data_IF_194073706353
#
_entry.id   IF_194073706353
#
_cell.length_a   1.000
_cell.length_b   1.000
_cell.length_c   1.000
_cell.angle_alpha   90.00
_cell.angle_beta   90.00
_cell.angle_gamma   90.00
#
_symmetry.space_group_name_H-M   'P 1'
#
loop_
_entity.id
_entity.type
_entity.pdbx_description
1 polymer ?
#
# COMPACT_ATOMS: atom_id res chain seq x y z
N UNK A 1 23.14 4.17 34.98
CA UNK A 1 23.31 5.45 33.74
C UNK A 1 22.52 4.82 32.74
N UNK A 2 21.34 5.45 32.31
CA UNK A 2 20.16 4.82 31.20
C UNK A 2 21.55 5.26 29.68
N UNK A 3 21.54 4.48 29.16
CA UNK A 3 21.71 4.92 27.45
C UNK A 3 21.06 5.32 27.46
N UNK A 4 21.32 7.04 26.77
CA UNK A 4 20.63 7.96 26.32
C UNK A 4 20.45 7.40 24.92
N UNK A 5 19.26 7.10 23.84
CA UNK A 5 19.03 6.40 22.86
C UNK A 5 19.83 7.37 21.67
N UNK A 6 20.74 6.86 21.47
CA UNK A 6 21.64 7.71 20.13
C UNK A 6 21.26 8.24 19.25
N UNK A 7 20.42 10.22 19.42
CA UNK A 7 20.15 10.33 18.33
C UNK A 7 21.32 11.09 17.45
N UNK A 8 21.73 10.63 16.88
CA UNK A 8 22.41 10.36 15.63
C UNK A 8 21.70 11.44 14.72
N UNK A 9 21.98 12.91 14.57
CA UNK A 9 21.19 13.76 14.03
C UNK A 9 21.67 13.67 12.45
N UNK A 10 20.97 13.32 11.22
CA UNK A 10 20.91 12.96 10.16
C UNK A 10 21.36 13.62 8.79
N UNK A 11 21.76 15.22 8.91
CA UNK A 11 23.07 15.71 8.51
C UNK A 11 23.31 16.38 9.55
N UNK A 12 24.91 15.75 9.81
CA UNK A 12 25.55 17.05 10.43
C UNK A 12 26.37 17.26 9.49
N UNK A 13 26.81 18.99 9.29
CA UNK A 13 28.21 19.29 8.56
C UNK A 13 29.16 19.14 9.33
N UNK A 14 30.87 18.72 9.69
CA UNK A 14 31.34 18.50 10.71
C UNK A 14 31.38 19.13 11.77
N UNK A 15 30.66 20.09 11.89
CA UNK A 15 30.52 21.31 13.67
C UNK A 15 29.21 21.11 13.86
N UNK A 16 28.52 19.90 14.02
CA UNK A 16 27.18 19.82 14.61
C UNK A 16 25.45 20.01 13.62
N UNK A 17 26.02 20.85 12.54
CA UNK A 17 24.98 21.72 12.10
C UNK A 17 24.07 20.87 11.03
N UNK A 18 22.45 21.29 11.29
CA UNK A 18 21.86 20.43 10.55
C UNK A 18 21.10 21.12 9.00
N UNK A 19 21.15 22.16 9.05
CA UNK A 19 20.54 23.40 7.79
C UNK A 19 21.80 24.28 7.67
N UNK A 20 22.02 25.10 6.79
CA UNK A 20 22.59 26.10 6.56
C UNK A 20 21.68 27.62 7.16
N UNK A 21 22.61 28.21 7.67
CA UNK A 21 21.82 29.47 8.11
C UNK A 21 22.87 30.59 7.13
N UNK A 22 21.86 30.73 6.45
CA UNK A 22 22.18 31.85 5.52
C UNK A 22 22.02 33.57 5.89
N UNK A 23 22.90 34.12 6.01
CA UNK A 23 23.49 35.71 6.73
C UNK A 23 23.77 36.42 5.72
N UNK A 24 24.01 37.91 5.86
CA UNK A 24 24.04 38.98 4.87
C UNK A 24 25.39 38.83 4.11
N UNK A 25 25.53 39.24 3.10
CA UNK A 25 26.74 39.07 2.22
C UNK A 25 27.37 37.75 3.09
N UNK A 26 27.04 36.88 3.34
CA UNK A 26 27.82 35.64 2.92
C UNK A 26 28.36 34.98 1.88
N UNK A 27 28.98 34.58 1.93
CA UNK A 27 29.86 33.90 0.43
C UNK A 27 29.15 32.26 1.09
N UNK A 28 28.75 32.31 -0.36
CA UNK A 28 28.12 30.93 -0.47
C UNK A 28 28.40 30.02 -1.07
N UNK A 29 28.80 28.62 -0.22
CA UNK A 29 29.36 27.82 -1.03
C UNK A 29 28.79 26.31 -1.37
N UNK A 30 29.52 25.36 -2.09
CA UNK A 30 28.89 24.44 -2.74
C UNK A 30 28.39 23.37 -1.51
N UNK A 31 28.61 23.24 -0.47
CA UNK A 31 28.44 22.87 0.87
C UNK A 31 27.35 23.11 1.50
N UNK A 32 26.88 24.49 1.67
CA UNK A 32 26.15 24.98 1.37
C UNK A 32 24.93 24.68 1.34
N UNK A 33 24.67 24.91 -0.10
CA UNK A 33 23.62 23.99 -1.01
C UNK A 33 23.35 22.65 -1.29
N UNK A 34 24.25 21.99 -0.59
CA UNK A 34 24.35 20.33 -0.60
C UNK A 34 23.31 20.26 0.99
N UNK A 35 23.99 20.92 2.05
CA UNK A 35 23.81 20.85 3.10
C UNK A 35 22.45 20.89 3.24
N UNK A 36 21.59 22.36 2.75
CA UNK A 36 20.27 22.91 2.39
C UNK A 36 19.50 21.64 2.03
N UNK A 37 19.62 20.87 0.84
CA UNK A 37 19.36 20.29 -0.20
C UNK A 37 18.74 19.01 0.87
N UNK A 38 19.87 18.45 1.76
CA UNK A 38 20.07 17.37 2.47
C UNK A 38 18.60 17.82 3.31
N UNK A 39 19.01 19.30 3.93
CA UNK A 39 17.89 19.21 5.27
C UNK A 39 16.68 19.09 4.29
N UNK A 40 16.21 19.64 3.71
CA UNK A 40 14.82 19.97 3.06
C UNK A 40 14.06 18.32 2.69
N UNK A 41 14.96 17.64 1.73
CA UNK A 41 14.89 16.60 1.41
C UNK A 41 14.83 15.22 2.60
N UNK A 42 15.52 15.75 3.67
CA UNK A 42 14.52 14.75 4.86
C UNK A 42 13.13 15.58 5.64
N UNK A 43 13.65 16.32 5.85
CA UNK A 43 12.10 16.95 6.21
C UNK A 43 11.01 16.84 5.42
N UNK A 44 10.87 16.51 3.87
CA UNK A 44 10.40 16.15 3.22
C UNK A 44 9.82 14.68 3.76
N UNK A 45 10.77 13.50 4.23
CA UNK A 45 10.94 12.63 4.33
C UNK A 45 9.86 11.88 5.45
N UNK A 46 10.55 13.03 6.53
CA UNK A 46 9.73 13.56 7.89
C UNK A 46 8.14 13.38 7.97
N UNK A 47 8.07 14.48 6.85
CA UNK A 47 6.39 14.67 6.17
C UNK A 47 5.97 13.17 5.85
N UNK A 48 6.14 12.93 5.04
CA UNK A 48 5.95 11.97 4.47
C UNK A 48 5.45 10.83 4.82
N UNK A 49 6.22 10.05 6.10
CA UNK A 49 6.24 9.25 6.81
C UNK A 49 5.11 9.62 7.97
N UNK A 50 5.53 10.58 8.84
CA UNK A 50 4.26 10.40 9.67
C UNK A 50 3.28 10.92 9.22
N UNK A 51 2.77 11.80 8.14
CA UNK A 51 1.50 12.16 7.44
C UNK A 51 0.75 11.07 6.99
N UNK A 52 1.72 10.20 5.62
CA UNK A 52 1.44 9.07 4.87
C UNK A 52 1.61 8.04 5.37
N UNK A 53 2.68 7.74 6.03
CA UNK A 53 3.41 6.02 6.07
C UNK A 53 4.21 6.28 5.27
N UNK A 54 4.33 4.78 4.93
CA UNK A 54 5.31 3.97 3.61
C UNK A 54 4.73 2.69 3.54
N UNK A 55 4.99 2.45 2.21
CA UNK A 55 4.78 1.42 1.72
C UNK A 55 4.04 1.63 0.05
N UNK A 56 3.94 0.60 -0.80
CA UNK A 56 3.68 0.95 -2.12
C UNK A 56 2.20 2.03 -2.33
N UNK A 57 2.34 3.28 -2.97
CA UNK A 57 1.32 4.37 -3.26
C UNK A 57 0.85 4.00 -4.18
N UNK A 58 1.30 3.40 -5.39
CA UNK A 58 0.53 3.17 -6.75
C UNK A 58 1.52 2.11 -7.48
N UNK A 59 1.54 0.94 -8.21
CA UNK A 59 2.09 0.15 -9.30
C UNK A 59 3.14 -0.75 -8.69
N UNK A 60 4.23 -0.59 -9.08
CA UNK A 60 5.26 -1.61 -8.26
C UNK A 60 4.76 -2.71 -8.27
N UNK A 61 4.04 -3.45 -9.27
CA UNK A 61 3.34 -4.61 -8.88
C UNK A 61 4.56 -5.74 -9.82
N UNK A 62 4.47 -6.78 -8.72
CA UNK A 62 5.56 -7.68 -9.32
C UNK A 62 4.58 -8.88 -10.23
N UNK A 63 5.07 -9.68 -11.17
CA UNK A 63 4.19 -10.43 -12.09
C UNK A 63 5.13 -11.65 -11.87
N UNK A 64 5.60 -12.69 -11.98
CA UNK A 64 5.95 -13.66 -12.58
C UNK A 64 5.28 -14.08 -13.95
N UNK A 65 6.07 -14.11 -15.31
CA UNK A 65 5.37 -15.24 -16.27
C UNK A 65 6.38 -16.14 -16.74
N UNK A 66 6.20 -17.46 -16.81
CA UNK A 66 7.19 -17.99 -16.95
C UNK A 66 8.78 -18.34 -15.74
N UNK A 67 10.01 -18.18 -16.46
CA UNK A 67 10.75 -17.79 -15.79
C UNK A 67 11.85 -16.41 -15.17
N UNK A 68 10.96 -15.77 -16.10
CA UNK A 68 10.78 -13.63 -15.50
C UNK A 68 9.96 -13.36 -14.51
N UNK A 69 10.30 -12.51 -13.83
CA UNK A 69 9.63 -11.67 -12.91
C UNK A 69 9.80 -10.21 -13.74
N UNK A 70 8.35 -9.35 -13.48
CA UNK A 70 8.43 -8.04 -14.35
C UNK A 70 7.56 -7.53 -12.81
N UNK A 71 8.44 -6.08 -12.79
CA UNK A 71 7.80 -5.32 -11.96
C UNK A 71 7.20 -3.63 -12.45
N UNK A 72 6.31 -3.65 -12.55
CA UNK A 72 5.53 -2.36 -13.35
C UNK A 72 6.06 -0.96 -12.83
N UNK A 73 5.96 -0.17 -13.31
CA UNK A 73 6.48 1.23 -13.17
C UNK A 73 5.34 1.60 -11.76
N UNK A 74 6.02 2.21 -11.08
CA UNK A 74 5.38 3.07 -9.99
C UNK A 74 5.75 3.66 -8.84
N UNK A 75 5.32 4.22 -8.00
CA UNK A 75 5.69 5.14 -7.01
C UNK A 75 5.11 4.25 -4.91
N UNK A 76 6.05 4.23 -4.79
CA UNK A 76 6.59 4.27 -3.01
C UNK A 76 7.09 4.94 -2.29
N UNK A 77 7.00 5.09 -1.01
CA UNK A 77 7.86 5.61 0.13
C UNK A 77 8.52 4.60 0.98
N UNK A 78 9.79 4.55 1.29
CA UNK A 78 10.33 4.07 2.32
C UNK A 78 9.71 3.91 3.38
N UNK A 79 10.68 3.07 4.47
CA UNK A 79 10.38 3.26 6.05
C UNK A 79 11.02 4.23 6.54
N UNK A 80 12.01 5.20 5.90
CA UNK A 80 12.84 6.53 6.10
C UNK A 80 12.10 7.42 5.73
N UNK A 81 11.20 7.21 4.78
CA UNK A 81 10.11 8.20 4.36
C UNK A 81 10.89 8.70 2.91
N UNK A 82 11.76 7.75 3.01
CA UNK A 82 12.57 7.76 1.29
C UNK A 82 11.36 7.92 -0.17
N UNK A 83 11.25 8.82 -0.99
CA UNK A 83 10.82 8.06 -2.53
C UNK A 83 11.09 7.18 -3.18
N UNK A 84 10.46 6.15 -3.73
CA UNK A 84 10.89 5.20 -4.65
C UNK A 84 9.91 5.68 -5.99
N UNK A 85 10.61 6.09 -6.91
CA UNK A 85 9.83 5.93 -8.44
C UNK A 85 10.39 5.39 -9.63
N UNK A 86 10.16 4.47 -9.86
CA UNK A 86 10.18 3.54 -11.27
C UNK A 86 9.59 3.50 -11.78
N UNK A 87 9.84 4.60 -13.11
CA UNK A 87 9.47 5.30 -14.35
C UNK A 87 9.18 4.26 -15.30
N UNK A 88 9.41 2.96 -15.49
CA UNK A 88 9.54 1.91 -16.33
C UNK A 88 9.65 1.02 -15.93
N UNK A 89 9.09 -0.08 -16.86
CA UNK A 89 8.93 -1.63 -15.88
C UNK A 89 10.16 -2.36 -15.93
N UNK A 90 10.61 -2.97 -14.72
CA UNK A 90 12.31 -3.83 -14.64
C UNK A 90 11.77 -5.39 -14.94
N UNK A 91 12.54 -6.18 -15.92
CA UNK A 91 12.38 -7.55 -16.13
C UNK A 91 13.79 -8.22 -15.89
N UNK A 92 13.34 -8.88 -14.71
CA UNK A 92 14.33 -9.53 -14.69
C UNK A 92 14.34 -11.39 -14.96
N UNK A 93 14.92 -11.87 -15.60
CA UNK A 93 15.19 -13.06 -16.61
C UNK A 93 15.67 -13.87 -14.94
N UNK A 94 14.91 -15.47 -15.67
CA UNK A 94 15.43 -16.89 -14.80
C UNK A 94 15.64 -16.33 -13.30
N UNK A 95 14.54 -15.74 -12.87
CA UNK A 95 14.04 -15.20 -11.32
C UNK A 95 14.52 -16.58 -10.21
N UNK A 96 13.94 -17.76 -10.30
CA UNK A 96 14.41 -18.58 -9.65
C UNK A 96 15.69 -19.20 -9.39
N UNK A 97 16.40 -19.18 -10.44
CA UNK A 97 17.84 -19.42 -10.39
C UNK A 97 18.40 -18.25 -9.42
N UNK A 98 18.02 -16.89 -9.37
CA UNK A 98 18.45 -15.68 -8.79
C UNK A 98 17.93 -15.62 -7.25
N UNK A 99 16.90 -16.68 -6.63
CA UNK A 99 16.44 -17.05 -5.20
C UNK A 99 16.91 -18.49 -4.91
N UNK A 100 17.57 -19.02 -5.78
CA UNK A 100 18.14 -20.19 -5.22
C UNK A 100 19.79 -19.88 -4.91
N UNK A 101 20.33 -19.13 -5.99
CA UNK A 101 21.43 -18.58 -6.06
C UNK A 101 22.02 -17.73 -4.88
N UNK A 102 20.84 -16.96 -4.23
CA UNK A 102 20.85 -15.68 -2.77
C UNK A 102 20.98 -16.41 -1.86
N UNK A 103 19.67 -17.29 -1.63
CA UNK A 103 18.81 -17.45 -0.49
C UNK A 103 18.84 -18.98 -0.69
N UNK A 104 19.30 -19.83 -1.08
CA UNK A 104 19.39 -21.28 -1.19
C UNK A 104 20.24 -21.55 -0.20
N UNK A 105 20.46 -23.14 0.26
CA UNK A 105 21.48 -23.52 0.78
C UNK A 105 22.64 -23.83 0.20
N UNK A 106 23.94 -23.15 1.24
CA UNK A 106 24.96 -23.43 0.56
C UNK A 106 25.28 -21.76 -0.03
N UNK A 107 24.69 -20.91 0.47
CA UNK A 107 25.10 -19.02 0.34
C UNK A 107 26.49 -18.75 -0.78
N UNK A 108 26.39 -18.72 -1.99
CA UNK A 108 27.51 -18.17 -2.44
C UNK A 108 27.45 -16.86 -2.48
N UNK A 109 28.39 -15.80 -2.54
CA UNK A 109 28.65 -14.63 -2.71
C UNK A 109 27.53 -14.25 -3.56
N UNK A 110 26.61 -13.08 -3.57
CA UNK A 110 25.62 -12.73 -4.82
C UNK A 110 26.48 -12.45 -5.87
N UNK A 111 27.52 -11.50 -5.85
CA UNK A 111 28.23 -10.66 -6.51
C UNK A 111 28.95 -11.61 -7.88
N UNK A 112 29.80 -12.97 -7.69
CA UNK A 112 29.98 -13.80 -9.04
C UNK A 112 29.56 -15.22 -8.96
N UNK A 113 28.79 -15.85 -9.59
CA UNK A 113 28.39 -16.92 -9.83
C UNK A 113 28.05 -17.37 -11.44
N UNK A 114 28.50 -17.69 -11.77
CA UNK A 114 28.27 -18.93 -13.04
C UNK A 114 26.93 -18.95 -12.87
N UNK A 115 26.48 -19.20 -14.05
CA UNK A 115 24.59 -19.16 -14.13
C UNK A 115 24.31 -20.74 -14.40
N UNK A 116 25.70 -21.25 -14.88
CA UNK A 116 25.35 -22.82 -14.78
C UNK A 116 26.00 -23.77 -14.07
N UNK A 117 26.66 -23.03 -13.04
CA UNK A 117 27.09 -23.41 -11.59
C UNK A 117 25.84 -23.75 -10.56
N UNK A 118 25.25 -22.51 -10.97
CA UNK A 118 23.93 -22.37 -10.06
C UNK A 118 22.78 -23.06 -10.60
N UNK A 119 22.12 -23.73 -11.74
CA UNK A 119 21.33 -24.58 -12.72
C UNK A 119 22.03 -25.78 -12.05
N UNK A 120 23.04 -25.99 -11.96
CA UNK A 120 23.39 -27.82 -11.62
C UNK A 120 23.02 -27.65 -9.93
N UNK A 121 22.97 -26.99 -9.19
CA UNK A 121 23.00 -26.53 -7.75
C UNK A 121 21.15 -26.61 -7.57
N UNK A 122 20.72 -26.18 -8.31
CA UNK A 122 19.42 -26.30 -8.32
C UNK A 122 18.96 -27.42 -8.31
N UNK A 123 19.40 -28.34 -9.51
CA UNK A 123 19.32 -29.55 -10.21
C UNK A 123 19.30 -30.35 -8.49
N UNK A 124 20.56 -30.28 -8.56
CA UNK A 124 20.59 -31.14 -6.74
C UNK A 124 20.38 -31.05 -6.11
N UNK A 125 19.35 -29.95 -5.48
CA UNK A 125 18.17 -29.47 -4.63
C UNK A 125 17.07 -29.89 -5.05
N UNK A 126 16.57 -31.22 -4.93
CA UNK A 126 15.33 -31.98 -5.50
C UNK A 126 14.35 -31.52 -4.26
N UNK A 127 14.54 -31.10 -2.93
CA UNK A 127 13.57 -31.12 -2.14
C UNK A 127 13.10 -29.80 -0.74
N UNK A 128 13.74 -29.04 -1.87
CA UNK A 128 13.74 -27.88 -0.83
C UNK A 128 12.34 -26.44 -1.42
N UNK A 129 11.99 -25.80 -0.51
CA UNK A 129 11.18 -24.61 -0.80
C UNK A 129 11.90 -23.56 -0.27
N UNK A 130 12.38 -22.36 -0.95
CA UNK A 130 13.28 -21.82 -0.88
C UNK A 130 12.35 -20.56 -1.09
N UNK A 131 12.67 -19.05 0.23
CA UNK A 131 12.08 -18.37 0.20
C UNK A 131 12.64 -16.91 0.08
N UNK A 132 12.68 -16.09 -0.62
CA UNK A 132 13.06 -14.90 -0.70
C UNK A 132 12.26 -13.66 -0.89
N UNK A 133 12.59 -12.44 -0.54
CA UNK A 133 11.46 -11.45 -0.26
C UNK A 133 12.32 -10.17 -1.05
N UNK A 134 10.92 -9.69 -2.56
CA UNK A 134 11.02 -8.68 -3.57
C UNK A 134 11.59 -7.43 -2.36
N UNK A 135 12.51 -6.75 -2.32
CA UNK A 135 12.39 -5.05 -2.13
C UNK A 135 13.01 -4.50 -2.73
N UNK A 136 12.85 -3.25 -2.88
CA UNK A 136 13.20 -1.80 -4.00
C UNK A 136 13.89 -1.07 -2.71
N UNK A 137 15.02 -0.86 -3.43
CA UNK A 137 15.80 0.51 -2.48
C UNK A 137 16.29 1.52 -3.14
N UNK A 138 16.42 2.60 -2.71
CA UNK A 138 16.88 3.71 -3.07
C UNK A 138 18.16 4.35 -3.20
N UNK A 139 18.63 3.90 -4.73
CA UNK A 139 20.36 3.81 -4.67
C UNK A 139 20.65 4.95 -5.67
N UNK A 140 21.74 5.43 -5.38
CA UNK A 140 22.30 6.82 -6.65
C UNK A 140 23.07 6.19 -7.30
N UNK A 141 22.91 6.16 -8.88
CA UNK A 141 23.81 5.60 -10.17
C UNK A 141 24.66 6.90 -10.22
N UNK A 142 25.88 6.40 -10.56
CA UNK A 142 26.40 8.21 -11.31
C UNK A 142 26.05 8.11 -12.53
N UNK A 143 25.91 9.13 -12.93
CA UNK A 143 25.91 10.07 -14.36
C UNK A 143 26.86 9.81 -15.31
N UNK A 144 26.72 9.79 -16.52
CA UNK A 144 27.69 9.79 -17.42
C UNK A 144 29.13 10.87 -16.81
N UNK A 145 30.03 10.57 -16.57
CA UNK A 145 31.07 10.91 -16.86
C UNK A 145 31.76 12.24 -17.66
N UNK A 146 31.83 13.28 -17.41
CA UNK A 146 32.10 14.89 -18.30
C UNK A 146 33.25 15.21 -18.02
N UNK A 147 34.01 16.08 -18.39
CA UNK A 147 35.05 16.88 -17.84
C UNK A 147 34.61 17.67 -16.52
N UNK A 148 35.73 17.92 -15.90
CA UNK A 148 35.31 18.73 -14.71
C UNK A 148 35.25 20.10 -14.68
N UNK A 149 36.26 20.34 -15.69
CA UNK A 149 36.79 21.85 -16.53
C UNK A 149 36.51 21.79 -18.04
N UNK A 150 35.96 22.86 -18.45
CA UNK A 150 35.43 22.99 -20.03
C UNK A 150 36.89 22.21 -20.93
N UNK A 151 36.29 21.80 -21.92
CA UNK A 151 37.35 21.79 -23.15
C UNK A 151 38.62 22.97 -23.15
N UNK A 152 39.81 22.38 -23.11
CA UNK A 152 41.22 23.39 -23.33
C UNK A 152 41.55 24.48 -22.33
N UNK A 153 41.03 24.27 -20.86
CA UNK A 153 41.59 24.27 -19.96
C UNK A 153 42.72 23.08 -19.53
N UNK A 154 44.15 23.43 -19.99
CA UNK A 154 45.61 22.67 -19.67
C UNK A 154 45.56 22.12 -18.25
N UNK A 155 44.44 22.34 -17.27
CA UNK A 155 44.34 22.09 -15.55
C UNK A 155 44.52 20.39 -15.64
N UNK A 156 46.05 20.15 -14.08
CA UNK A 156 46.16 18.37 -14.24
C UNK A 156 45.57 17.54 -13.19
N UNK A 157 44.20 18.66 -12.96
CA UNK A 157 43.03 18.06 -12.26
C UNK A 157 41.92 17.85 -13.46
N UNK A 158 42.09 17.87 -15.06
CA UNK A 158 41.00 17.69 -15.83
C UNK A 158 40.88 16.23 -15.71
N UNK A 159 40.03 15.63 -14.86
CA UNK A 159 39.82 13.98 -14.46
C UNK A 159 38.22 14.44 -14.93
N UNK A 160 37.96 12.82 -15.61
CA UNK A 160 36.59 12.73 -15.88
C UNK A 160 35.43 12.45 -14.36
N UNK A 161 34.98 13.33 -14.44
CA UNK A 161 33.84 12.91 -13.26
C UNK A 161 32.30 12.99 -13.64
N UNK A 162 31.53 12.06 -12.64
CA UNK A 162 30.27 11.86 -12.91
C UNK A 162 29.58 13.32 -12.46
N UNK A 163 28.84 13.64 -13.77
CA UNK A 163 28.33 15.23 -13.50
C UNK A 163 26.99 15.49 -12.72
N UNK A 164 26.73 14.03 -12.62
CA UNK A 164 25.74 14.51 -11.54
C UNK A 164 25.29 12.83 -10.70
N UNK A 165 24.72 12.38 -9.81
CA UNK A 165 24.08 11.44 -9.52
C UNK A 165 22.42 11.53 -9.37
N UNK A 166 22.16 10.60 -9.86
CA UNK A 166 21.01 10.27 -10.33
C UNK A 166 19.76 9.27 -9.02
N UNK A 167 18.60 9.57 -9.00
CA UNK A 167 18.24 9.26 -7.89
C UNK A 167 17.50 7.83 -8.70
N UNK A 168 18.06 6.41 -8.27
CA UNK A 168 17.55 5.24 -8.99
C UNK A 168 16.85 4.62 -8.06
N UNK A 169 16.13 3.55 -8.57
CA UNK A 169 15.59 2.80 -7.52
C UNK A 169 16.02 1.26 -7.60
N UNK A 170 16.76 -0.04 -6.97
CA UNK A 170 17.67 -0.96 -6.86
C UNK A 170 16.43 -1.82 -6.51
N UNK A 171 16.52 -2.92 -7.61
CA UNK A 171 15.23 -4.13 -7.34
C UNK A 171 16.41 -5.38 -6.41
N UNK A 172 16.46 -5.74 -5.42
CA UNK A 172 16.74 -6.69 -4.60
C UNK A 172 16.39 -7.60 -4.25
N UNK A 173 16.98 -9.17 -3.95
CA UNK A 173 16.38 -10.05 -2.82
C UNK A 173 17.16 -10.08 -1.56
N UNK A 174 16.18 -10.21 -0.63
CA UNK A 174 16.26 -10.25 0.59
C UNK A 174 15.97 -12.35 1.08
N UNK A 175 17.10 -12.70 1.70
CA UNK A 175 16.65 -13.68 2.41
C UNK A 175 16.17 -13.70 3.71
N UNK A 176 16.07 -12.55 4.61
CA UNK A 176 15.63 -12.16 5.57
C UNK A 176 14.39 -10.81 5.66
N UNK A 177 13.31 -11.37 6.19
CA UNK A 177 12.65 -9.81 6.49
C UNK A 177 12.74 -9.86 8.37
N UNK A 178 13.15 -8.02 8.07
CA UNK A 178 13.12 -8.19 9.53
C UNK A 178 11.77 -7.89 10.16
N UNK A 179 11.50 -8.04 11.25
CA UNK A 179 10.23 -8.57 11.99
C UNK A 179 9.34 -6.77 11.69
N UNK A 180 10.00 -5.93 12.02
CA UNK A 180 8.56 -4.40 12.16
C UNK A 180 8.02 -4.45 10.74
N UNK A 181 8.88 -5.03 9.50
CA UNK A 181 7.92 -4.75 8.30
C UNK A 181 7.00 -6.13 8.21
N UNK A 182 6.71 -6.96 9.29
CA UNK A 182 5.66 -8.01 9.53
C UNK A 182 4.37 -6.78 9.66
N UNK A 183 3.71 -6.84 8.54
CA UNK A 183 2.14 -5.99 8.59
C UNK A 183 1.67 -6.06 10.00
N UNK A 184 1.49 -5.23 10.84
CA UNK A 184 0.94 -4.75 12.13
C UNK A 184 -1.07 -5.51 12.28
N UNK A 185 -0.99 -5.88 12.83
CA UNK A 185 -2.68 -6.14 12.81
C UNK A 185 -3.76 -5.20 13.24
N UNK A 186 -3.94 -4.15 12.68
CA UNK A 186 -4.51 -3.27 12.53
C UNK A 186 -5.55 -4.03 13.04
N UNK A 187 -6.05 -4.01 14.36
CA UNK A 187 -7.06 -4.00 15.27
C UNK A 187 -7.66 -2.94 15.40
N UNK A 188 -9.38 -2.58 15.38
CA UNK A 188 -9.38 -1.26 16.05
C UNK A 188 -9.50 -1.40 17.41
N UNK A 189 -9.66 -2.69 18.59
CA UNK A 189 -9.23 -2.95 19.76
C UNK A 189 -8.12 -2.10 20.19
N UNK A 190 -7.09 -2.33 19.31
CA UNK A 190 -5.26 -1.55 19.69
C UNK A 190 -5.95 0.01 19.49
N UNK A 191 -6.72 0.64 18.83
CA UNK A 191 -7.04 2.05 18.40
C UNK A 191 -7.76 2.65 19.12
N UNK A 192 -8.45 1.58 20.44
CA UNK A 192 -9.55 2.23 21.25
C UNK A 192 -8.83 3.05 22.13
N UNK A 193 -7.82 2.73 22.55
CA UNK A 193 -6.99 3.45 23.84
C UNK A 193 -6.60 4.94 23.59
N UNK A 194 -6.54 5.44 22.57
CA UNK A 194 -5.83 6.19 22.09
C UNK A 194 -7.03 7.47 21.84
N UNK A 195 -7.99 6.81 20.76
CA UNK A 195 -9.25 7.49 20.43
C UNK A 195 -10.14 7.77 21.95
N UNK A 196 -10.48 6.42 22.47
CA UNK A 196 -11.40 6.63 23.63
C UNK A 196 -11.39 6.42 24.98
N UNK A 197 -10.43 6.25 25.23
CA UNK A 197 -10.08 6.16 26.91
C UNK A 197 -9.42 7.45 27.45
N UNK A 198 -9.93 7.46 28.85
CA UNK A 198 -9.88 8.59 29.76
C UNK A 198 -8.75 8.30 30.64
N UNK A 199 -7.31 9.06 30.72
CA UNK A 199 -7.28 9.97 30.27
C UNK A 199 -6.65 8.94 28.42
N UNK A 200 -6.39 10.34 27.43
CA UNK A 200 -6.30 9.76 26.07
C UNK A 200 -4.96 8.90 26.24
N UNK A 201 -4.27 7.98 25.70
CA UNK A 201 -2.81 7.86 25.62
C UNK A 201 -2.51 8.65 24.48
N UNK A 202 -0.90 9.30 24.54
CA UNK A 202 -0.35 9.60 23.26
C UNK A 202 -0.32 8.58 22.14
N UNK A 203 -0.12 8.61 21.13
CA UNK A 203 0.57 7.63 20.28
C UNK A 203 2.01 7.65 20.64
N UNK A 204 2.86 6.23 20.77
CA UNK A 204 4.20 6.24 20.96
C UNK A 204 4.96 6.98 19.67
N UNK A 205 5.96 7.26 19.74
CA UNK A 205 7.06 7.99 18.81
C UNK A 205 7.52 6.83 18.21
N UNK A 206 7.29 6.41 17.27
CA UNK A 206 7.68 5.53 16.27
C UNK A 206 9.34 5.69 16.41
N UNK A 207 10.66 4.18 16.66
CA UNK A 207 11.47 4.41 16.50
C UNK A 207 11.82 4.87 14.88
N UNK A 208 13.53 5.18 15.79
CA UNK A 208 14.02 6.02 14.02
C UNK A 208 14.48 4.76 13.14
N UNK A 209 14.32 4.44 12.08
CA UNK A 209 14.36 3.82 11.23
C UNK A 209 15.92 4.17 10.50
N UNK A 210 16.67 2.95 10.31
CA UNK A 210 18.36 3.01 10.17
C UNK A 210 18.48 3.16 8.49
N UNK A 211 19.52 3.35 8.30
CA UNK A 211 19.83 3.04 6.60
C UNK A 211 19.79 1.85 6.10
N UNK A 212 19.72 0.77 7.01
CA UNK A 212 19.92 -0.44 6.34
C UNK A 212 18.50 -0.88 6.36
N UNK A 213 17.33 -0.38 6.60
CA UNK A 213 15.56 -0.66 6.70
C UNK A 213 15.35 0.77 5.24
N UNK A 214 16.58 1.14 4.49
CA UNK A 214 15.51 2.23 3.78
C UNK A 214 15.35 1.19 2.59
N UNK A 215 14.18 0.55 2.58
CA UNK A 215 13.42 -0.06 1.45
C UNK A 215 12.35 -0.61 1.54
N UNK A 216 11.89 -0.80 0.60
CA UNK A 216 10.29 -1.31 0.55
C UNK A 216 10.16 -2.45 -0.01
N UNK A 217 9.36 -3.52 0.72
CA UNK A 217 8.89 -5.14 0.48
C UNK A 217 7.99 -4.75 -0.77
N UNK A 218 8.15 -5.73 -1.73
CA UNK A 218 7.10 -5.44 -2.75
C UNK A 218 6.53 -7.22 -3.11
N UNK A 219 7.19 -8.11 -2.00
CA UNK A 219 6.32 -8.67 -1.94
C UNK A 219 7.48 -10.20 -1.59
N UNK A 220 6.71 -11.27 -1.26
CA UNK A 220 7.64 -12.72 -1.43
C UNK A 220 7.64 -13.50 -2.60
N UNK A 221 8.53 -13.89 -2.58
CA UNK A 221 9.26 -15.09 -3.72
C UNK A 221 9.34 -16.19 -3.09
N UNK A 222 8.50 -17.79 -3.65
CA UNK A 222 8.80 -18.87 -2.80
C UNK A 222 9.37 -19.68 -4.49
N UNK A 223 10.23 -20.06 -4.26
CA UNK A 223 10.75 -21.27 -5.43
C UNK A 223 10.82 -22.96 -5.12
N UNK A 224 10.21 -23.67 -6.54
CA UNK A 224 10.01 -25.13 -5.82
C UNK A 224 11.02 -25.62 -6.99
N UNK A 225 11.03 -26.90 -6.83
CA UNK A 225 11.26 -27.27 -8.08
C UNK A 225 10.31 -27.33 -9.34
N UNK A 226 9.12 -26.76 -9.24
CA UNK A 226 8.04 -26.60 -10.26
C UNK A 226 7.94 -25.00 -10.97
N UNK A 227 8.71 -24.27 -10.15
CA UNK A 227 9.10 -23.17 -10.22
C UNK A 227 9.14 -21.96 -9.45
N UNK A 228 8.54 -20.83 -9.81
CA UNK A 228 8.47 -19.63 -9.37
C UNK A 228 7.24 -18.97 -8.89
N UNK A 229 6.81 -18.15 -7.73
CA UNK A 229 5.34 -18.14 -7.16
C UNK A 229 5.78 -16.68 -6.68
N UNK A 230 5.07 -15.82 -6.90
CA UNK A 230 5.17 -14.73 -6.23
C UNK A 230 3.86 -14.26 -5.48
N UNK A 231 3.78 -13.81 -4.07
CA UNK A 231 2.72 -13.57 -3.10
C UNK A 231 2.69 -12.18 -2.98
N UNK A 232 1.70 -11.56 -2.76
CA UNK A 232 2.22 -10.04 -2.30
C UNK A 232 1.85 -9.79 -1.00
N UNK A 233 2.26 -11.08 -0.27
CA UNK A 233 2.08 -11.24 1.25
C UNK A 233 3.38 -9.67 1.98
N UNK A 234 3.22 -9.05 3.01
CA UNK A 234 4.06 -8.63 3.51
C UNK A 234 4.31 -7.01 2.65
N UNK A 235 3.84 -6.80 1.37
CA UNK A 235 4.05 -5.73 0.54
C UNK A 235 2.69 -4.64 1.70
N UNK A 236 3.04 -3.69 1.86
CA UNK A 236 2.86 -2.51 2.88
C UNK A 236 2.09 -1.35 1.43
N UNK A 237 1.11 -1.51 1.42
CA UNK A 237 -0.15 -0.53 0.84
C UNK A 237 -0.37 0.92 1.46
N UNK A 238 -0.12 2.02 0.77
CA UNK A 238 -0.11 3.20 1.12
C UNK A 238 -1.78 4.01 0.87
N UNK A 239 -2.43 3.69 2.18
CA UNK A 239 -3.48 4.11 2.12
C UNK A 239 -3.94 5.62 1.65
N UNK A 240 -4.77 6.08 0.61
CA UNK A 240 -5.07 7.73 0.54
C UNK A 240 -6.08 8.19 1.89
N UNK A 241 -5.37 9.17 2.19
CA UNK A 241 -5.87 9.79 3.58
C UNK A 241 -7.05 9.84 3.81
N UNK A 242 -8.17 9.92 2.92
CA UNK A 242 -9.66 10.05 3.12
C UNK A 242 -10.49 8.50 3.37
N UNK A 243 -9.53 7.77 2.49
CA UNK A 243 -9.72 6.01 3.40
C UNK A 243 -9.28 5.57 4.57
N UNK A 244 -8.36 5.93 4.87
CA UNK A 244 -7.96 6.06 6.26
C UNK A 244 -9.01 6.65 7.09
N UNK A 245 -9.18 8.01 7.18
CA UNK A 245 -10.07 8.87 7.74
C UNK A 245 -11.41 7.71 8.23
N UNK A 246 -12.26 7.40 6.50
CA UNK A 246 -13.27 6.60 7.01
C UNK A 246 -12.99 5.06 7.34
N UNK A 247 -12.24 4.65 7.59
CA UNK A 247 -11.72 3.76 7.74
C UNK A 247 -11.78 3.80 10.02
N UNK A 248 -11.00 4.73 10.23
CA UNK A 248 -10.77 5.16 11.13
C UNK A 248 -11.91 5.77 12.27
N UNK A 249 -13.06 6.65 10.95
CA UNK A 249 -14.31 6.14 11.66
C UNK A 249 -15.43 5.24 11.24
N UNK A 250 -15.22 4.44 10.90
CA UNK A 250 -16.35 3.54 10.87
C UNK A 250 -15.28 2.00 12.63
N UNK A 251 -14.51 2.32 12.55
CA UNK A 251 -13.55 1.48 13.73
C UNK A 251 -13.73 2.20 15.18
N UNK A 252 -13.97 3.33 15.19
CA UNK A 252 -13.84 4.22 16.14
C UNK A 252 -15.23 4.37 16.71
N UNK A 253 -16.04 5.25 15.75
CA UNK A 253 -17.40 5.90 16.02
C UNK A 253 -18.09 4.36 15.38
N UNK A 254 -19.00 3.65 16.16
CA UNK A 254 -20.08 2.96 15.97
C UNK A 254 -20.94 3.78 15.22
N UNK A 255 -21.13 3.76 13.84
CA UNK A 255 -22.63 4.45 13.73
C UNK A 255 -23.69 4.11 14.22
N UNK A 256 -24.47 5.09 15.48
CA UNK A 256 -25.03 5.17 15.97
C UNK A 256 -26.48 4.08 15.25
N UNK A 257 -26.54 3.04 15.95
CA UNK A 257 -27.01 2.48 14.55
C UNK A 257 -28.35 2.82 15.22
N UNK A 258 -28.86 3.52 13.99
CA UNK A 258 -30.62 4.53 14.08
C UNK A 258 -30.74 3.68 14.71
N UNK A 259 -31.45 4.09 16.33
CA UNK A 259 -32.94 3.48 17.14
C UNK A 259 -33.39 3.57 16.23
N UNK A 260 -34.29 2.54 15.10
CA UNK A 260 -34.78 1.99 14.43
C UNK A 260 -35.84 2.90 15.19
N UNK A 261 -36.79 3.89 14.76
CA UNK A 261 -37.61 4.81 15.30
C UNK A 261 -38.70 4.27 16.17
N UNK A 262 -38.45 4.19 17.49
CA UNK A 262 -39.32 3.59 18.09
C UNK A 262 -40.56 3.37 17.90
N UNK A 263 -41.39 2.88 17.16
CA UNK A 263 -41.99 3.44 16.44
C UNK A 263 -43.13 4.28 17.65
N UNK A 264 -43.24 5.52 17.03
CA UNK A 264 -44.09 6.28 17.67
C UNK A 264 -45.47 5.84 18.13
N UNK A 265 -45.61 5.65 19.27
CA UNK A 265 -46.50 5.66 20.32
C UNK A 265 -47.43 6.64 19.94
N UNK A 266 -48.31 6.81 19.36
CA UNK A 266 -49.28 8.00 19.00
C UNK A 266 -49.68 8.64 20.24
N UNK A 267 -48.74 9.06 21.27
CA UNK A 267 -49.49 10.09 21.92
C UNK A 267 -49.74 10.79 21.51
N UNK A 268 -50.91 11.32 21.76
CA UNK A 268 -51.72 12.26 20.78
C UNK A 268 -51.15 13.78 21.45
N UNK A 269 -50.67 14.62 21.33
CA UNK A 269 -50.17 15.68 21.52
C UNK A 269 -50.82 16.65 20.19
N UNK A 270 -51.66 17.21 21.22
CA UNK A 270 -52.43 18.10 20.62
C UNK A 270 -52.00 19.05 19.71
N UNK A 271 -52.47 19.61 18.33
CA UNK A 271 -51.91 20.26 17.78
C UNK A 271 -51.75 21.94 17.94
N UNK A 272 -50.56 22.46 18.34
CA UNK A 272 -50.63 23.84 18.90
C UNK A 272 -50.42 24.66 17.87
N UNK A 273 -51.18 25.60 17.20
CA UNK A 273 -51.05 26.43 16.69
C UNK A 273 -49.40 27.17 16.24
N UNK A 274 -49.18 27.02 15.45
CA UNK A 274 -47.93 27.69 15.02
C UNK A 274 -48.72 29.07 14.76
N UNK A 275 -47.68 30.57 15.50
CA UNK A 275 -48.14 31.52 15.33
C UNK A 275 -47.18 31.53 14.07
N UNK A 276 -47.67 32.60 12.82
CA UNK A 276 -46.86 33.67 11.81
C UNK A 276 -46.53 34.60 12.23
N UNK A 277 -45.50 34.57 11.66
CA UNK A 277 -44.96 35.68 11.75
C UNK A 277 -43.62 36.21 12.33
N UNK A 278 -42.55 35.68 11.92
CA UNK A 278 -41.01 36.66 12.24
C UNK A 278 -40.15 36.43 11.00
N UNK A 279 -40.37 37.59 10.26
CA UNK A 279 -39.22 37.72 8.89
C UNK A 279 -37.78 38.76 9.83
N UNK A 280 -37.27 37.64 10.51
CA UNK A 280 -36.33 37.88 11.30
C UNK A 280 -34.51 37.34 10.01
N UNK A 281 -34.25 38.64 9.11
CA UNK A 281 -32.90 38.38 8.80
C UNK A 281 -31.93 37.35 9.23
N UNK A 282 -31.96 36.35 8.39
CA UNK A 282 -30.66 35.50 8.90
C UNK A 282 -29.32 35.91 8.33
N UNK A 283 -28.38 35.95 9.21
CA UNK A 283 -26.99 36.00 8.30
C UNK A 283 -26.69 35.16 7.69
N UNK A 284 -26.14 35.49 6.51
CA UNK A 284 -25.62 34.31 5.23
C UNK A 284 -25.02 33.32 6.09
N UNK A 285 -25.87 31.81 6.08
CA UNK A 285 -25.18 30.91 6.46
C UNK A 285 -23.98 30.25 4.93
N UNK A 286 -22.95 30.25 5.65
CA UNK A 286 -21.94 29.67 4.77
C UNK A 286 -22.30 28.42 3.46
N UNK A 287 -22.76 28.89 2.49
CA UNK A 287 -23.30 27.78 1.39
C UNK A 287 -22.70 26.49 1.80
N UNK A 288 -23.49 25.49 2.44
CA UNK A 288 -23.44 23.99 2.61
C UNK A 288 -22.36 23.85 1.61
N UNK A 289 -21.14 23.58 2.14
CA UNK A 289 -20.32 22.44 1.48
C UNK A 289 -21.09 21.46 0.78
N UNK A 290 -21.43 21.01 -0.54
CA UNK A 290 -21.64 19.62 -1.17
C UNK A 290 -21.12 18.65 -0.47
N UNK A 291 -21.40 17.54 0.65
CA UNK A 291 -21.05 16.91 0.76
C UNK A 291 -20.08 16.26 -0.30
N UNK A 292 -19.00 15.69 -0.18
CA UNK A 292 -18.41 15.07 -1.45
C UNK A 292 -18.78 14.08 -1.50
N UNK A 293 -20.09 13.56 -1.96
CA UNK A 293 -20.60 12.01 -2.09
C UNK A 293 -19.58 11.54 -3.21
N UNK A 294 -18.41 10.85 -2.51
CA UNK A 294 -17.56 10.08 -3.30
C UNK A 294 -18.63 8.74 -3.71
N UNK A 295 -19.29 8.66 -5.88
CA UNK A 295 -20.05 7.80 -6.22
C UNK A 295 -19.06 6.79 -6.16
N UNK A 296 -17.92 5.97 -5.34
CA UNK A 296 -17.32 5.17 -6.04
C UNK A 296 -17.50 4.00 -5.04
N UNK A 297 -18.18 2.78 -5.53
CA UNK A 297 -18.97 1.37 -5.43
C UNK A 297 -18.03 1.18 -4.16
N UNK A 298 -18.63 0.43 -3.20
CA UNK A 298 -17.37 -0.20 -2.05
C UNK A 298 -17.28 -1.47 -3.44
N UNK A 299 -17.54 -2.32 -4.19
CA UNK A 299 -17.29 -3.06 -5.19
C UNK A 299 -15.72 -2.46 -5.80
N UNK A 300 -15.97 -1.06 -6.31
CA UNK A 300 -14.84 -0.86 -6.98
C UNK A 300 -13.51 -0.26 -6.33
N UNK A 301 -14.02 0.12 -4.83
CA UNK A 301 -12.90 0.02 -3.72
C UNK A 301 -12.25 -1.32 -3.61
N UNK A 302 -13.59 -2.36 -2.95
CA UNK A 302 -12.42 -3.45 -2.99
C UNK A 302 -11.78 -4.33 -4.47
N UNK A 303 -12.02 -3.67 -5.13
CA UNK A 303 -11.20 -4.45 -6.27
C UNK A 303 -9.41 -3.28 -6.46
N UNK A 304 -9.69 -2.17 -6.12
CA UNK A 304 -8.64 -1.38 -6.04
C UNK A 304 -7.75 -1.76 -5.36
N UNK A 305 -8.82 -2.26 -4.01
CA UNK A 305 -7.54 -2.24 -2.93
C UNK A 305 -7.12 -3.69 -2.93
N UNK A 306 -7.55 -4.72 -3.65
CA UNK A 306 -6.85 -5.73 -3.28
C UNK A 306 -5.90 -6.25 -4.95
N UNK A 307 -5.90 -5.07 -6.07
CA UNK A 307 -5.26 -5.00 -7.54
C UNK A 307 -3.93 -4.49 -6.03
N UNK A 308 -3.68 -3.66 -5.39
CA UNK A 308 -3.29 -2.75 -5.14
C UNK A 308 -2.71 -3.60 -3.26
N UNK A 309 -3.04 -5.56 -3.26
CA UNK A 309 -1.87 -6.27 -2.06
C UNK A 309 -2.90 -5.89 -0.81
N UNK A 310 -4.23 -5.29 -0.55
CA UNK A 310 -4.84 -5.18 0.99
C UNK A 310 -5.52 -6.66 0.79
N UNK A 311 -4.83 -7.08 2.38
CA UNK A 311 -5.71 -8.44 2.91
C UNK A 311 -6.58 -7.87 2.89
N UNK A 312 -8.49 -8.48 2.82
CA UNK A 312 -9.54 -7.94 3.81
C UNK A 312 -9.00 -9.04 4.92
N UNK A 313 -9.24 -9.11 5.99
CA UNK A 313 -9.60 -10.30 6.95
C UNK A 313 -9.90 -11.34 7.10
N UNK A 314 -9.23 -12.18 6.95
CA UNK A 314 -10.02 -13.37 6.43
C UNK A 314 -10.52 -14.17 8.10
N UNK A 315 -11.70 -14.25 7.97
CA UNK A 315 -12.12 -14.40 9.96
C UNK A 315 -12.14 -16.10 10.15
N UNK A 316 -10.91 -16.45 10.69
CA UNK A 316 -11.03 -17.49 11.01
C UNK A 316 -10.66 -17.60 12.43
N UNK A 317 -11.67 -17.32 13.69
CA UNK A 317 -11.49 -17.39 14.94
C UNK A 317 -12.48 -16.22 15.86
N UNK A 318 -13.03 -15.65 15.40
CA UNK A 318 -13.93 -14.24 16.11
C UNK A 318 -15.22 -14.40 15.88
N UNK A 319 -15.95 -14.93 16.90
CA UNK A 319 -17.28 -15.09 17.16
C UNK A 319 -17.87 -13.49 17.07
N UNK A 320 -17.84 -12.77 16.16
CA UNK A 320 -18.94 -11.85 15.72
C UNK A 320 -19.97 -11.97 14.88
N UNK A 321 -21.38 -11.68 15.06
CA UNK A 321 -22.47 -11.77 14.58
C UNK A 321 -22.17 -11.41 12.75
N UNK A 322 -22.99 -12.38 12.05
CA UNK A 322 -22.69 -12.40 10.56
C UNK A 322 -23.37 -10.86 9.43
N UNK A 323 -22.75 -10.07 9.72
CA UNK A 323 -23.58 -8.90 9.00
C UNK A 323 -22.49 -7.96 8.89
N UNK A 324 -22.11 -8.38 7.22
CA UNK A 324 -21.05 -7.35 6.52
C UNK A 324 -20.27 -8.12 5.78
N UNK A 325 -20.52 -9.71 5.23
CA UNK A 325 -19.96 -9.80 3.49
C UNK A 325 -20.60 -9.10 2.35
N UNK A 326 -19.83 -8.88 1.74
CA UNK A 326 -20.55 -7.92 0.72
C UNK A 326 -21.28 -9.12 -0.22
N UNK A 327 -22.73 -9.14 -0.20
CA UNK A 327 -23.56 -9.69 -0.68
C UNK A 327 -23.22 -10.10 -2.31
N UNK A 328 -23.70 -10.69 -3.39
CA UNK A 328 -23.63 -10.36 -5.02
C UNK A 328 -24.77 -9.57 -4.88
N UNK A 329 -25.79 -9.47 -4.41
CA UNK A 329 -27.00 -8.00 -4.20
C UNK A 329 -26.11 -6.60 -4.20
N UNK A 330 -25.06 -6.63 -3.33
CA UNK A 330 -24.24 -4.80 -3.32
C UNK A 330 -23.35 -4.99 -4.55
N UNK A 331 -23.07 -5.77 -5.07
CA UNK A 331 -22.33 -5.82 -6.56
C UNK A 331 -23.00 -5.42 -7.75
N UNK A 332 -24.66 -5.27 -7.14
CA UNK A 332 -25.62 -4.81 -8.21
C UNK A 332 -26.26 -3.73 -7.94
N UNK A 333 -25.97 -1.97 -8.49
CA UNK A 333 -26.08 -0.96 -8.52
C UNK A 333 -27.76 -1.14 -8.70
N UNK A 334 -28.03 -1.90 -9.31
CA UNK A 334 -30.09 -1.72 -9.03
C UNK A 334 -30.57 -2.61 -8.32
N UNK A 335 -31.44 -2.05 -7.47
CA UNK A 335 -32.10 -2.46 -6.19
C UNK A 335 -32.51 -3.57 -6.81
N UNK A 336 -33.56 -3.47 -7.44
CA UNK A 336 -34.78 -4.20 -8.26
C UNK A 336 -34.05 -5.72 -8.47
N UNK A 337 -32.76 -5.58 -9.40
CA UNK A 337 -32.15 -6.72 -9.76
C UNK A 337 -31.49 -7.35 -8.26
N UNK A 338 -31.60 -6.83 -7.51
CA UNK A 338 -30.78 -6.66 -5.98
C UNK A 338 -31.88 -8.08 -5.16
N UNK A 339 -32.81 -7.74 -5.27
CA UNK A 339 -34.38 -8.07 -4.49
C UNK A 339 -34.84 -9.33 -5.62
N UNK A 340 -34.58 -9.40 -6.52
CA UNK A 340 -34.57 -10.46 -7.66
C UNK A 340 -33.84 -12.01 -7.41
N UNK A 341 -32.73 -11.21 -7.15
CA UNK A 341 -31.53 -12.60 -6.54
C UNK A 341 -31.71 -12.99 -6.05
N UNK A 342 -31.83 -12.12 -4.70
CA UNK A 342 -32.30 -12.52 -3.12
C UNK A 342 -33.52 -13.75 -3.01
N UNK A 343 -34.49 -13.03 -3.87
CA UNK A 343 -35.49 -14.42 -3.98
C UNK A 343 -35.31 -15.61 -4.56
N UNK A 344 -34.04 -15.42 -5.49
CA UNK A 344 -33.92 -16.61 -6.15
C UNK A 344 -33.10 -17.40 -5.27
N UNK A 345 -32.57 -17.10 -4.21
CA UNK A 345 -31.10 -17.13 -3.22
C UNK A 345 -30.35 -17.33 -3.79
N UNK A 346 -30.09 -16.57 -4.75
CA UNK A 346 -28.55 -16.13 -5.09
C UNK A 346 -28.12 -14.99 -4.73
N UNK A 347 -27.14 -15.44 -2.93
CA UNK A 347 -27.12 -14.22 -2.34
C UNK A 347 -25.72 -14.29 -2.45
N UNK A 348 -24.97 -15.58 -2.43
CA UNK A 348 -23.56 -15.19 -2.49
C UNK A 348 -22.75 -15.37 -4.03
N UNK A 349 -21.71 -15.15 -4.32
CA UNK A 349 -20.89 -15.57 -5.42
C UNK A 349 -20.62 -16.54 -5.43
N UNK A 350 -20.39 -17.52 -5.51
CA UNK A 350 -20.72 -19.30 -5.80
C UNK A 350 -22.45 -19.37 -6.01
N UNK A 351 -23.33 -18.93 -5.44
CA UNK A 351 -24.57 -19.33 -5.32
C UNK A 351 -25.31 -18.62 -7.18
N UNK A 352 -24.11 -17.51 -7.65
CA UNK A 352 -24.17 -16.95 -8.55
C UNK A 352 -23.77 -17.67 -9.80
N UNK A 353 -22.59 -17.80 -9.46
CA UNK A 353 -21.83 -19.01 -10.21
C UNK A 353 -22.36 -19.96 -11.24
N UNK A 354 -23.08 -20.94 -9.44
CA UNK A 354 -23.50 -22.04 -9.86
C UNK A 354 -25.23 -22.02 -10.05
N UNK A 355 -25.64 -21.05 -10.06
CA UNK A 355 -27.17 -21.01 -10.42
C UNK A 355 -26.97 -21.32 -12.18
N UNK A 356 -28.18 -21.81 -12.66
CA UNK A 356 -28.80 -22.23 -14.11
C UNK A 356 -28.82 -20.85 -14.83
N UNK A 357 -28.27 -20.60 -16.15
CA UNK A 357 -27.83 -19.63 -17.18
C UNK A 357 -29.43 -19.08 -17.27
N UNK A 358 -30.22 -20.28 -17.71
CA UNK A 358 -31.55 -19.48 -17.81
C UNK A 358 -32.44 -18.78 -16.59
N UNK A 359 -31.91 -19.69 -15.45
CA UNK A 359 -32.49 -18.43 -14.07
C UNK A 359 -32.45 -17.91 -13.70
N UNK A 360 -30.73 -17.59 -14.14
CA UNK A 360 -30.09 -15.98 -13.84
C UNK A 360 -30.49 -15.13 -15.00
N UNK A 361 -30.71 -15.63 -15.84
CA UNK A 361 -30.99 -14.70 -16.68
C UNK A 361 -32.41 -14.20 -16.67
N UNK A 362 -33.27 -14.75 -16.33
CA UNK A 362 -34.43 -14.51 -16.06
C UNK A 362 -34.68 -14.09 -15.31
N UNK A 363 -34.10 -13.88 -13.63
CA UNK A 363 -33.64 -13.16 -12.13
C UNK A 363 -32.99 -11.81 -12.78
N UNK A 364 -32.39 -11.34 -13.54
CA UNK A 364 -31.78 -10.12 -14.28
C UNK A 364 -32.73 -9.57 -14.87
N UNK A 365 -33.97 -10.25 -16.05
CA UNK A 365 -34.55 -9.16 -16.73
C UNK A 365 -33.59 -9.79 -18.09
N UNK A 366 -32.34 -10.10 -18.04
CA UNK A 366 -31.62 -10.23 -19.47
C UNK A 366 -31.96 -11.76 -20.48
N UNK A 367 -30.49 -11.77 -21.57
CA UNK A 367 -30.46 -12.73 -22.05
C UNK A 367 -29.44 -13.99 -21.74
N UNK A 368 -29.84 -15.30 -22.02
CA UNK A 368 -29.07 -16.67 -21.14
C UNK A 368 -27.56 -16.25 -21.93
N UNK A 369 -27.31 -15.39 -23.22
CA UNK A 369 -25.32 -14.38 -23.63
C UNK A 369 -25.52 -13.79 -22.31
N UNK A 370 -25.95 -12.91 -21.83
CA UNK A 370 -25.78 -11.41 -21.08
C UNK A 370 -25.57 -12.01 -19.85
N UNK A 371 -25.92 -13.64 -19.28
CA UNK A 371 -25.85 -14.44 -17.80
C UNK A 371 -24.47 -15.07 -17.67
N UNK A 372 -24.57 -15.70 -18.98
CA UNK A 372 -23.13 -16.44 -19.32
C UNK A 372 -21.45 -15.52 -19.20
N UNK A 373 -22.09 -14.09 -19.75
CA UNK A 373 -20.97 -13.24 -20.06
C UNK A 373 -20.44 -12.66 -18.46
N UNK A 374 -21.41 -12.35 -17.81
CA UNK A 374 -21.64 -11.87 -16.17
C UNK A 374 -20.92 -12.74 -15.58
N UNK A 375 -21.20 -14.47 -15.79
CA UNK A 375 -20.43 -15.09 -15.15
C UNK A 375 -19.01 -15.48 -15.65
N UNK A 376 -18.56 -15.12 -16.78
CA UNK A 376 -17.61 -15.23 -17.22
C UNK A 376 -16.48 -14.02 -16.45
N UNK A 377 -16.93 -12.86 -16.74
CA UNK A 377 -16.83 -11.82 -16.20
C UNK A 377 -16.53 -11.74 -14.35
N UNK A 378 -17.26 -12.73 -13.83
CA UNK A 378 -17.03 -12.54 -11.93
C UNK A 378 -16.48 -13.95 -12.01
N UNK A 379 -15.77 -14.93 -13.01
CA UNK A 379 -14.92 -16.17 -12.71
C UNK A 379 -13.96 -15.76 -12.28
N UNK A 380 -12.83 -15.13 -12.97
CA UNK A 380 -11.80 -14.67 -12.42
C UNK A 380 -11.62 -13.72 -11.24
N UNK A 381 -12.94 -13.50 -10.50
CA UNK A 381 -12.72 -12.44 -9.50
C UNK A 381 -13.04 -13.62 -8.10
N UNK A 382 -13.03 -14.49 -8.64
CA UNK A 382 -13.84 -15.88 -7.96
C UNK A 382 -12.32 -16.43 -6.89
N UNK A 383 -10.74 -16.28 -8.08
CA UNK A 383 -9.83 -16.22 -6.72
C UNK A 383 -9.82 -15.62 -5.89
N UNK A 384 -10.49 -14.50 -6.06
CA UNK A 384 -9.97 -13.06 -5.08
C UNK A 384 -11.47 -12.92 -3.66
N UNK A 385 -12.51 -13.78 -4.30
CA UNK A 385 -13.34 -13.51 -3.12
C UNK A 385 -13.32 -15.03 -2.84
N UNK A 386 -12.65 -16.03 -2.60
CA UNK A 386 -12.79 -17.22 -1.66
C UNK A 386 -12.05 -17.63 -1.07
N UNK A 387 -11.28 -16.50 -0.93
CA UNK A 387 -10.09 -16.40 0.38
C UNK A 387 -10.03 -18.14 1.00
N UNK A 388 -9.14 -18.73 0.16
CA UNK A 388 -9.10 -20.50 0.31
C UNK A 388 -7.21 -20.17 0.40
N UNK A 389 -6.69 -20.26 1.89
CA UNK A 389 -5.28 -20.27 1.75
C UNK A 389 -4.86 -21.28 0.89
N UNK A 390 -3.79 -21.20 0.33
CA UNK A 390 -2.25 -21.44 0.49
C UNK A 390 -1.36 -20.42 0.90
#
# INVERSE_FOLDING_TARGET
MADTPNRLPLAQAANGVEAPLYVDRQIVQAEDLTLDRSSHTRELARMRLYLHGWGVVAGLIPVISGSTLTVSKGYGVTWTGDELFLPEAVAIPDIAAHVWGCCGPGQVDCDVVDLDERRRMAEALETGTVTAWLIARPTKREGSLRAGIPEGCAHPANRLAPSRACDVVSIELSCTLPSFFTSPNLDCENLRAFFCATPRQMLPMPALPTEEQNFLVLGRITCSAEGAEFSAVDRRTVMPMWLVQDWLHACICPMPQDRLPVGDEDDGRPEADEPADDDGHRPDAPPDRPSHRYDVTIGELVEVLVVNGFRLPDDEGAVAQPSQRPRVPELIGDPRIRDRLTRAGITTTEALLAADDTVLAATLGKTEADAVALKAEIAPLRVFILGRGI
#
